data_IF_485429833885
#
_entry.id   IF_485429833885
#
_cell.length_a   1.000
_cell.length_b   1.000
_cell.length_c   1.000
_cell.angle_alpha   90.00
_cell.angle_beta   90.00
_cell.angle_gamma   90.00
#
_symmetry.space_group_name_H-M   'P 1'
#
loop_
_entity.id
_entity.type
_entity.pdbx_description
1 polymer ?
#
# COMPACT_ATOMS: atom_id res chain seq x y z
N UNK A 1 -74.87 23.62 23.89
CA UNK A 1 -74.06 22.03 23.43
C UNK A 1 -73.58 22.25 21.95
N UNK A 2 -72.55 23.25 21.69
CA UNK A 2 -71.88 23.30 20.36
C UNK A 2 -70.72 23.05 20.43
N UNK A 3 -70.98 21.94 19.50
CA UNK A 3 -69.57 20.97 19.20
C UNK A 3 -68.84 21.83 18.25
N UNK A 4 -67.29 22.09 18.82
CA UNK A 4 -65.98 22.88 18.15
C UNK A 4 -65.48 21.69 17.66
N UNK A 5 -65.83 21.55 15.90
CA UNK A 5 -64.71 20.52 15.01
C UNK A 5 -63.74 21.27 14.54
N UNK A 6 -62.05 20.92 15.55
CA UNK A 6 -60.88 21.25 14.87
C UNK A 6 -60.75 20.71 13.56
N UNK A 7 -61.07 21.30 12.56
CA UNK A 7 -60.33 21.09 10.94
C UNK A 7 -59.07 21.15 10.87
N UNK A 8 -58.22 19.81 11.00
CA UNK A 8 -56.75 20.00 10.70
C UNK A 8 -56.35 20.49 9.08
N UNK A 9 -55.74 21.63 9.34
CA UNK A 9 -55.84 22.14 7.65
C UNK A 9 -54.74 21.36 7.52
N UNK A 10 -54.50 20.28 6.43
CA UNK A 10 -53.22 19.69 6.05
C UNK A 10 -52.29 20.10 5.12
N UNK A 11 -51.14 20.79 5.67
CA UNK A 11 -50.15 21.80 4.68
C UNK A 11 -50.65 20.77 3.59
N UNK A 12 -50.20 21.52 1.97
CA UNK A 12 -50.18 20.80 0.96
C UNK A 12 -48.46 20.93 0.77
N UNK A 13 -48.45 19.47 0.26
CA UNK A 13 -46.79 19.01 -0.26
C UNK A 13 -46.70 19.35 -1.65
N UNK A 14 -45.94 20.40 -1.95
CA UNK A 14 -45.75 21.31 -2.79
C UNK A 14 -44.87 20.15 -3.54
N UNK A 15 -45.95 19.58 -4.45
CA UNK A 15 -44.96 18.57 -5.98
C UNK A 15 -43.97 19.77 -6.05
N UNK A 16 -42.27 19.42 -5.75
CA UNK A 16 -41.51 19.96 -6.54
C UNK A 16 -41.59 19.33 -8.05
N UNK A 17 -41.22 20.34 -8.79
CA UNK A 17 -41.79 20.23 -10.35
C UNK A 17 -40.16 19.58 -10.75
N UNK A 18 -40.44 18.61 -12.08
CA UNK A 18 -39.56 17.44 -12.67
C UNK A 18 -38.34 18.11 -12.74
N UNK A 19 -37.95 19.36 -13.33
CA UNK A 19 -36.97 20.47 -13.24
C UNK A 19 -35.97 20.43 -11.74
N UNK A 20 -37.15 20.69 -10.71
CA UNK A 20 -36.17 20.77 -9.64
C UNK A 20 -35.50 19.19 -9.03
N UNK A 21 -36.80 18.57 -9.42
CA UNK A 21 -36.19 16.91 -9.27
C UNK A 21 -34.46 16.37 -9.80
N UNK A 22 -34.85 16.54 -11.17
CA UNK A 22 -33.34 16.95 -11.99
C UNK A 22 -32.16 17.33 -11.74
N UNK A 23 -32.59 18.79 -11.44
CA UNK A 23 -31.27 19.53 -10.64
C UNK A 23 -31.11 19.07 -9.56
N UNK A 24 -31.48 18.46 -8.61
CA UNK A 24 -31.39 18.04 -7.27
C UNK A 24 -30.60 16.86 -7.49
N UNK A 25 -30.94 15.93 -8.46
CA UNK A 25 -30.28 14.75 -8.53
C UNK A 25 -29.07 15.02 -9.10
N UNK A 26 -28.69 15.81 -10.46
CA UNK A 26 -27.44 16.44 -10.83
C UNK A 26 -26.53 16.75 -9.74
N UNK A 27 -26.93 17.73 -8.70
CA UNK A 27 -26.03 18.05 -7.33
C UNK A 27 -25.75 17.30 -6.67
N UNK A 28 -26.42 16.02 -6.47
CA UNK A 28 -26.24 15.01 -6.12
C UNK A 28 -24.93 14.03 -6.68
N UNK A 29 -25.00 14.09 -7.73
CA UNK A 29 -24.32 13.15 -8.86
C UNK A 29 -22.88 14.32 -9.03
N UNK A 30 -22.93 15.56 -8.97
CA UNK A 30 -21.50 16.33 -8.85
C UNK A 30 -20.79 16.57 -7.61
N UNK A 31 -21.64 16.32 -6.58
CA UNK A 31 -20.94 16.33 -5.00
C UNK A 31 -20.58 14.60 -4.81
N UNK A 32 -20.97 13.33 -5.51
CA UNK A 32 -20.61 12.63 -5.24
C UNK A 32 -19.15 12.47 -5.97
N UNK A 33 -19.28 12.56 -7.10
CA UNK A 33 -17.97 12.69 -8.38
C UNK A 33 -16.75 13.01 -7.48
N UNK A 34 -17.18 14.75 -7.18
CA UNK A 34 -16.03 15.27 -6.56
C UNK A 34 -15.79 14.75 -5.39
N UNK A 35 -16.64 13.84 -4.53
CA UNK A 35 -16.07 13.63 -3.20
C UNK A 35 -15.47 12.35 -3.66
N UNK A 36 -15.79 11.56 -4.48
CA UNK A 36 -15.06 9.90 -4.93
C UNK A 36 -13.85 10.66 -5.75
N UNK A 37 -13.67 11.69 -5.87
CA UNK A 37 -12.34 12.44 -7.21
C UNK A 37 -11.32 12.92 -5.97
N UNK A 38 -11.75 13.77 -4.49
CA UNK A 38 -11.01 13.82 -3.60
C UNK A 38 -10.31 12.65 -2.64
N UNK A 39 -11.03 11.64 -2.67
CA UNK A 39 -10.85 10.47 -1.91
C UNK A 39 -9.80 9.49 -2.96
N UNK A 40 -10.13 9.76 -4.00
CA UNK A 40 -9.30 8.54 -4.89
C UNK A 40 -7.88 9.47 -5.58
N UNK A 41 -8.05 10.47 -4.71
CA UNK A 41 -6.72 11.28 -5.30
C UNK A 41 -5.38 11.57 -4.07
N UNK A 42 -6.26 11.68 -2.87
CA UNK A 42 -5.56 12.21 -1.75
C UNK A 42 -5.82 11.13 -0.56
N UNK A 43 -6.65 10.16 -0.55
CA UNK A 43 -6.73 8.98 0.03
C UNK A 43 -6.13 7.71 -0.09
N UNK A 44 -6.68 6.94 -0.75
CA UNK A 44 -6.32 5.58 -1.15
C UNK A 44 -5.78 5.58 -2.94
N UNK A 45 -4.53 5.01 -3.07
CA UNK A 45 -4.34 4.70 -4.79
C UNK A 45 -4.56 3.10 -4.85
N UNK A 46 -5.06 2.77 -5.82
CA UNK A 46 -5.11 1.36 -6.28
C UNK A 46 -3.17 0.89 -7.41
N UNK A 47 -3.18 0.05 -7.10
CA UNK A 47 -1.73 -0.62 -7.82
C UNK A 47 -1.82 -2.27 -8.17
N UNK A 48 -1.25 -2.57 -8.95
CA UNK A 48 -1.35 -3.79 -10.12
C UNK A 48 -0.12 -4.63 -9.22
N UNK A 49 0.28 -5.64 -8.91
CA UNK A 49 1.07 -6.40 -8.76
C UNK A 49 1.95 -7.57 -9.57
N UNK A 50 3.27 -6.60 -10.44
CA UNK A 50 3.84 -7.45 -11.42
C UNK A 50 4.61 -8.05 -11.17
N UNK A 51 4.98 -8.33 -10.15
CA UNK A 51 6.16 -9.37 -9.59
C UNK A 51 5.79 -10.30 -8.78
N UNK A 52 6.57 -11.44 -8.14
CA UNK A 52 6.13 -12.41 -7.05
C UNK A 52 6.97 -11.99 -6.39
N UNK A 53 7.99 -10.77 -5.90
CA UNK A 53 8.55 -10.74 -4.06
C UNK A 53 7.74 -10.83 -3.44
N UNK A 54 6.91 -10.90 -3.35
CA UNK A 54 5.81 -10.47 -2.13
C UNK A 54 4.78 -11.98 -2.51
N UNK A 55 5.19 -12.95 -2.86
CA UNK A 55 4.38 -13.97 -3.28
C UNK A 55 4.18 -15.18 -1.62
N UNK A 56 3.23 -15.70 -1.35
CA UNK A 56 2.22 -15.72 0.39
C UNK A 56 1.31 -14.91 0.12
N UNK A 57 1.99 -13.82 0.09
CA UNK A 57 1.08 -12.52 0.40
C UNK A 57 0.53 -11.64 -0.19
N UNK A 58 1.00 -11.46 -1.57
CA UNK A 58 0.42 -11.11 -2.79
C UNK A 58 0.84 -11.66 -3.87
N UNK A 59 -0.13 -12.21 -4.98
CA UNK A 59 0.27 -12.84 -5.86
C UNK A 59 0.68 -11.76 -7.36
N UNK A 60 0.93 -12.36 -8.22
CA UNK A 60 1.20 -12.16 -9.40
C UNK A 60 -0.23 -11.70 -9.85
N UNK A 61 -0.74 -10.07 -10.37
CA UNK A 61 -1.56 -9.77 -11.32
C UNK A 61 -2.62 -9.67 -10.08
N UNK A 62 -2.64 -9.39 -8.96
CA UNK A 62 -3.29 -8.86 -7.59
C UNK A 62 -3.21 -7.38 -7.49
N UNK A 63 -4.42 -6.93 -7.08
CA UNK A 63 -4.53 -5.30 -7.36
C UNK A 63 -4.69 -5.24 -5.73
N UNK A 64 -4.33 -3.58 -5.31
CA UNK A 64 -4.19 -3.60 -3.91
C UNK A 64 -4.83 -2.09 -3.68
N UNK A 65 -5.51 -1.68 -2.74
CA UNK A 65 -5.71 -0.06 -2.39
C UNK A 65 -4.31 -0.17 -1.18
N UNK A 66 -3.98 1.33 -1.38
CA UNK A 66 -2.83 1.72 -0.43
C UNK A 66 -2.99 3.12 0.41
N UNK A 67 -3.10 3.27 1.55
CA UNK A 67 -3.10 4.16 2.06
C UNK A 67 -2.06 5.07 2.25
N UNK A 68 -2.01 6.41 1.46
CA UNK A 68 -1.46 7.54 1.53
C UNK A 68 -1.32 8.30 2.52
N UNK A 69 -2.38 8.35 3.22
CA UNK A 69 -3.11 9.23 4.34
C UNK A 69 -2.50 8.96 5.74
N UNK A 70 -2.83 8.16 6.17
CA UNK A 70 -2.48 7.83 7.91
C UNK A 70 -1.13 7.32 8.41
N UNK A 71 -0.52 6.84 7.39
CA UNK A 71 1.20 7.15 7.13
C UNK A 71 1.85 8.32 7.67
N UNK A 72 1.38 9.22 6.73
CA UNK A 72 1.81 10.35 6.99
C UNK A 72 1.83 10.73 8.70
N UNK A 73 0.48 10.67 9.44
CA UNK A 73 0.48 11.01 10.45
C UNK A 73 0.92 10.18 11.54
N UNK A 74 0.78 8.54 11.39
CA UNK A 74 1.10 7.68 12.44
C UNK A 74 2.04 6.91 12.74
N UNK A 75 3.08 7.12 11.33
CA UNK A 75 3.87 6.43 11.30
C UNK A 75 3.89 5.07 9.84
N UNK A 76 5.15 4.21 10.35
CA UNK A 76 5.22 3.08 9.75
C UNK A 76 5.37 1.71 10.75
N UNK A 77 5.28 0.48 10.97
CA UNK A 77 5.18 -0.10 12.09
C UNK A 77 5.69 -1.09 11.26
N UNK A 78 6.23 -2.10 11.72
CA UNK A 78 7.39 -3.19 11.40
C UNK A 78 6.08 -3.73 11.04
N UNK A 79 6.21 -5.06 9.94
CA UNK A 79 5.09 -5.46 9.57
C UNK A 79 4.08 -4.77 8.03
N UNK A 80 4.53 -3.55 8.00
CA UNK A 80 3.95 -2.99 7.36
C UNK A 80 4.06 -3.45 5.87
N UNK A 81 3.21 -3.62 4.49
CA UNK A 81 3.54 -3.42 3.52
C UNK A 81 2.98 -2.46 2.89
N UNK A 82 4.49 -1.84 2.37
CA UNK A 82 4.92 -0.58 1.53
C UNK A 82 4.63 -0.82 0.46
N UNK A 83 4.43 0.31 -0.45
CA UNK A 83 4.85 0.98 -1.69
C UNK A 83 5.40 2.13 -1.74
N UNK A 84 6.61 2.26 -2.34
CA UNK A 84 7.44 3.06 -2.66
C UNK A 84 8.20 3.31 -4.09
N UNK A 85 8.71 4.35 -4.51
CA UNK A 85 9.29 4.68 -5.85
C UNK A 85 10.70 3.91 -5.66
N UNK A 86 11.49 3.79 -6.76
CA UNK A 86 12.59 3.53 -6.76
C UNK A 86 13.40 4.40 -6.13
N UNK A 87 14.33 3.97 -4.83
CA UNK A 87 14.87 4.98 -3.86
C UNK A 87 16.21 5.42 -5.21
N UNK A 88 16.54 4.96 -5.98
CA UNK A 88 17.47 5.28 -6.73
C UNK A 88 18.35 3.84 -7.50
N UNK A 89 17.82 3.32 -8.20
CA UNK A 89 18.83 1.89 -9.35
C UNK A 89 18.48 0.63 -8.87
N UNK A 90 17.54 0.30 -8.26
CA UNK A 90 16.54 -1.10 -7.42
C UNK A 90 16.06 -1.29 -8.94
N UNK A 91 15.46 -0.43 -9.74
CA UNK A 91 14.54 -0.88 -11.17
C UNK A 91 16.10 -0.81 -12.44
N UNK A 92 15.56 -1.85 -13.14
CA UNK A 92 15.81 -1.34 -14.51
C UNK A 92 15.62 0.05 -15.07
N UNK A 93 16.68 0.84 -15.91
CA UNK A 93 15.89 2.09 -16.48
C UNK A 93 14.58 1.74 -17.09
N UNK A 94 13.41 2.63 -17.12
CA UNK A 94 12.18 2.26 -17.76
C UNK A 94 12.65 2.55 -19.46
N UNK A 95 12.17 1.84 -20.07
CA UNK A 95 12.03 1.64 -21.52
C UNK A 95 11.23 3.18 -22.25
N UNK A 96 12.07 3.85 -22.90
CA UNK A 96 11.93 4.90 -23.34
C UNK A 96 10.46 4.92 -23.91
N UNK A 97 9.25 5.10 -23.66
CA UNK A 97 8.19 4.61 -23.92
C UNK A 97 8.19 5.78 -25.66
N UNK A 98 7.83 5.62 -26.94
CA UNK A 98 7.59 6.74 -27.97
C UNK A 98 6.31 7.66 -27.38
N UNK A 99 6.54 8.46 -28.11
CA UNK A 99 4.93 9.26 -27.79
C UNK A 99 3.80 9.07 -27.97
N UNK A 100 2.81 8.60 -27.67
CA UNK A 100 1.49 8.10 -27.52
C UNK A 100 0.54 8.92 -28.09
N UNK A 101 -0.27 8.44 -28.78
CA UNK A 101 -1.57 9.86 -29.72
C UNK A 101 -2.28 10.21 -28.49
N UNK A 102 -2.43 11.42 -28.64
CA UNK A 102 -3.44 12.24 -27.25
C UNK A 102 -4.56 11.85 -27.31
N UNK A 103 -5.70 10.71 -28.11
CA UNK A 103 -6.62 9.89 -28.09
C UNK A 103 -6.14 8.55 -26.86
N UNK A 104 -5.00 7.98 -26.95
CA UNK A 104 -4.31 7.04 -25.95
C UNK A 104 -4.27 7.82 -24.91
N UNK A 105 -3.54 8.69 -25.03
CA UNK A 105 -3.34 9.86 -23.49
C UNK A 105 -4.70 10.03 -22.86
N UNK A 106 -6.04 10.18 -23.51
CA UNK A 106 -6.58 10.56 -22.72
C UNK A 106 -7.58 9.23 -22.40
N UNK A 107 -7.59 8.35 -23.04
CA UNK A 107 -8.25 6.86 -22.65
C UNK A 107 -7.30 6.65 -21.96
N UNK A 108 -5.82 6.32 -21.32
CA UNK A 108 -5.16 5.94 -20.16
C UNK A 108 -5.53 7.07 -18.80
N UNK A 109 -5.92 8.26 -19.39
CA UNK A 109 -5.87 8.52 -18.50
C UNK A 109 -7.68 8.46 -17.68
N UNK A 110 -8.43 8.54 -18.21
CA UNK A 110 -9.60 7.70 -17.97
C UNK A 110 -9.36 6.60 -17.45
N UNK A 111 -8.83 5.59 -18.06
CA UNK A 111 -8.43 4.26 -17.40
C UNK A 111 -7.67 4.45 -16.08
N UNK A 112 -6.88 5.06 -15.80
CA UNK A 112 -6.15 5.38 -14.80
C UNK A 112 -7.31 5.82 -13.49
N UNK A 113 -8.12 6.79 -13.72
CA UNK A 113 -9.15 7.82 -13.29
C UNK A 113 -9.88 6.72 -12.32
N UNK A 114 -10.17 5.62 -13.36
CA UNK A 114 -11.37 4.27 -13.05
C UNK A 114 -10.41 3.30 -12.14
N UNK A 115 -9.11 3.16 -12.19
CA UNK A 115 -8.46 2.48 -11.53
C UNK A 115 -7.89 1.34 -12.13
N UNK A 116 -8.38 1.35 -13.20
CA UNK A 116 -7.75 0.22 -14.18
C UNK A 116 -6.61 0.50 -15.18
N UNK A 117 -5.83 1.49 -14.84
CA UNK A 117 -4.21 1.82 -15.95
C UNK A 117 -3.24 0.67 -14.85
N UNK A 118 -2.52 0.11 -15.69
CA UNK A 118 -1.12 -0.62 -15.16
C UNK A 118 0.16 0.43 -15.34
N UNK A 119 -0.21 1.47 -15.16
CA UNK A 119 0.75 2.44 -16.01
C UNK A 119 1.66 2.86 -14.51
N UNK A 120 1.07 2.86 -13.21
CA UNK A 120 1.95 3.08 -12.05
C UNK A 120 2.80 1.66 -11.61
N UNK A 121 2.84 0.52 -11.53
CA UNK A 121 3.65 -0.28 -11.83
C UNK A 121 5.11 0.02 -12.26
N UNK A 122 5.13 0.49 -13.02
CA UNK A 122 6.91 0.26 -13.54
C UNK A 122 7.51 1.34 -12.90
N UNK A 123 7.09 1.86 -11.73
CA UNK A 123 8.21 3.14 -11.16
C UNK A 123 7.88 2.98 -9.67
N UNK A 124 7.20 2.09 -9.34
CA UNK A 124 7.08 1.48 -7.71
C UNK A 124 7.24 0.05 -7.17
N UNK A 125 7.86 -0.05 -6.08
CA UNK A 125 8.30 -1.47 -5.63
C UNK A 125 7.05 -1.79 -4.50
N UNK A 126 7.20 -2.89 -3.91
CA UNK A 126 6.08 -2.97 -2.89
C UNK A 126 6.91 -4.47 -1.96
N UNK A 127 7.41 -4.16 -0.67
CA UNK A 127 7.96 -4.51 -0.32
C UNK A 127 7.36 -4.36 1.77
N UNK A 128 7.51 -5.73 2.84
CA UNK A 128 7.55 -5.52 3.83
C UNK A 128 8.47 -4.70 5.17
N UNK A 129 8.12 -3.88 5.78
CA UNK A 129 8.53 -3.12 7.06
C UNK A 129 9.18 -3.91 8.02
N UNK A 130 10.77 -4.19 7.73
CA UNK A 130 11.02 -4.77 8.79
C UNK A 130 12.13 -4.29 9.59
N UNK A 131 12.51 -3.02 9.25
CA UNK A 131 13.14 -2.13 10.14
C UNK A 131 12.50 -0.83 10.07
N UNK A 132 12.45 -0.11 11.73
CA UNK A 132 12.06 1.17 11.02
C UNK A 132 13.22 2.14 11.21
N UNK A 133 13.07 3.00 11.25
CA UNK A 133 14.56 4.23 11.86
C UNK A 133 14.93 4.31 13.22
N UNK A 134 16.08 3.56 13.34
CA UNK A 134 16.75 3.41 14.51
C UNK A 134 17.02 2.25 15.16
N UNK A 135 16.36 1.05 14.29
CA UNK A 135 16.17 -0.23 14.38
C UNK A 135 18.04 -0.45 13.76
N UNK A 136 18.30 -2.16 14.65
CA UNK A 136 19.47 -2.50 14.39
C UNK A 136 19.04 -4.03 13.75
N UNK A 137 19.16 -4.42 12.65
CA UNK A 137 18.69 -5.51 12.21
C UNK A 137 19.71 -6.56 11.92
N UNK A 138 19.79 -7.39 12.23
CA UNK A 138 20.68 -8.38 12.10
C UNK A 138 20.33 -9.48 11.27
N UNK A 139 20.72 -10.10 9.78
CA UNK A 139 20.87 -11.65 9.96
C UNK A 139 22.12 -12.46 9.76
N UNK A 140 21.76 -13.27 10.28
CA UNK A 140 20.94 -14.49 10.73
C UNK A 140 21.59 -14.50 12.36
N UNK A 141 20.39 -15.03 13.17
CA UNK A 141 20.92 -15.58 14.35
C UNK A 141 21.38 -17.50 13.79
N UNK A 142 21.65 -18.38 15.04
CA UNK A 142 22.49 -19.81 14.77
C UNK A 142 21.22 -20.36 14.47
N UNK A 143 19.81 -19.78 14.59
CA UNK A 143 18.53 -20.55 13.62
C UNK A 143 17.82 -20.09 12.50
N UNK A 144 19.02 -19.38 12.27
CA UNK A 144 18.64 -18.81 10.56
C UNK A 144 17.40 -17.50 10.74
N UNK A 145 17.30 -16.59 11.84
CA UNK A 145 16.22 -15.77 11.85
C UNK A 145 16.97 -13.92 11.95
N UNK A 146 16.03 -13.33 11.21
CA UNK A 146 16.63 -12.40 11.86
C UNK A 146 16.47 -11.54 12.85
N UNK A 147 17.17 -10.90 13.43
CA UNK A 147 17.16 -10.02 14.92
C UNK A 147 17.02 -8.98 14.75
N UNK A 148 15.71 -8.18 15.13
CA UNK A 148 15.78 -6.64 15.40
C UNK A 148 16.09 -6.56 16.93
N UNK A 149 16.89 -4.92 17.06
CA UNK A 149 17.10 -4.69 18.50
C UNK A 149 17.80 -5.71 19.72
N UNK A 150 18.06 -6.74 18.72
CA UNK A 150 18.49 -8.27 19.20
C UNK A 150 17.57 -8.94 19.62
N UNK A 151 16.45 -8.49 19.47
CA UNK A 151 15.14 -9.65 19.26
C UNK A 151 15.22 -10.87 18.02
N UNK A 152 14.93 -12.32 18.16
CA UNK A 152 14.67 -12.65 17.09
C UNK A 152 13.07 -12.25 16.97
N UNK A 153 13.21 -12.62 15.43
CA UNK A 153 11.72 -12.42 14.84
C UNK A 153 11.17 -14.18 14.44
N UNK A 154 10.01 -14.58 14.44
CA UNK A 154 9.87 -16.19 13.92
C UNK A 154 8.64 -15.91 12.52
N UNK A 155 9.27 -15.52 11.43
CA UNK A 155 8.82 -15.10 10.11
C UNK A 155 8.21 -16.11 9.08
N UNK A 156 8.03 -17.17 10.14
CA UNK A 156 7.44 -18.75 9.37
C UNK A 156 6.10 -18.63 8.91
N UNK A 157 5.42 -17.88 9.44
CA UNK A 157 3.55 -17.49 9.13
C UNK A 157 3.52 -16.71 7.79
N UNK A 158 4.79 -15.80 7.30
CA UNK A 158 4.50 -15.28 5.81
C UNK A 158 5.41 -15.43 4.97
N UNK A 159 6.69 -15.94 5.11
CA UNK A 159 7.65 -15.87 4.38
C UNK A 159 7.10 -17.36 3.04
N UNK A 160 7.73 -17.12 2.23
CA UNK A 160 7.63 -17.76 0.95
C UNK A 160 9.13 -18.44 0.68
N UNK A 161 9.72 -19.64 1.07
CA UNK A 161 10.73 -19.98 1.45
C UNK A 161 10.61 -21.85 0.52
N UNK A 162 10.75 -21.66 -0.56
CA UNK A 162 10.81 -22.84 -1.90
C UNK A 162 12.03 -23.61 -1.18
N UNK A 163 11.85 -24.72 -0.66
CA UNK A 163 12.46 -25.98 -0.90
C UNK A 163 12.75 -26.71 0.80
N UNK A 164 12.17 -25.87 1.50
CA UNK A 164 12.51 -26.73 2.67
C UNK A 164 13.09 -25.90 3.51
N UNK A 165 13.79 -24.21 3.18
CA UNK A 165 14.29 -23.65 3.75
C UNK A 165 13.95 -22.92 5.24
N UNK A 166 14.67 -22.46 6.20
CA UNK A 166 14.44 -22.09 7.68
C UNK A 166 15.04 -20.62 7.56
N UNK A 167 15.91 -20.45 6.79
CA UNK A 167 17.02 -19.10 6.90
C UNK A 167 15.50 -18.18 6.66
N UNK A 168 15.63 -16.77 7.21
CA UNK A 168 15.00 -15.70 6.75
C UNK A 168 15.47 -15.10 5.93
N UNK A 169 17.14 -15.53 5.24
CA UNK A 169 17.91 -14.83 4.25
C UNK A 169 19.25 -15.45 3.72
N UNK A 170 19.28 -15.55 2.80
CA UNK A 170 20.62 -16.30 2.17
C UNK A 170 22.08 -15.05 2.58
N UNK A 171 21.47 -13.61 2.38
CA UNK A 171 22.73 -13.01 2.78
C UNK A 171 22.51 -11.68 3.69
N UNK A 172 23.81 -11.81 4.41
CA UNK A 172 24.14 -11.73 5.89
C UNK A 172 24.00 -10.18 5.63
N UNK A 173 23.12 -9.52 6.87
CA UNK A 173 23.64 -8.47 7.19
C UNK A 173 23.29 -7.79 7.93
N UNK A 174 23.90 -6.54 8.64
CA UNK A 174 24.05 -6.10 10.08
C UNK A 174 23.76 -4.50 9.70
N UNK A 175 22.64 -3.82 9.80
CA UNK A 175 22.45 -2.41 9.61
C UNK A 175 21.75 -2.13 10.98
N UNK A 176 22.17 -0.85 11.37
CA UNK A 176 21.36 0.47 11.67
C UNK A 176 20.60 1.22 10.75
N UNK A 177 19.06 1.38 10.81
CA UNK A 177 18.42 2.01 10.07
C UNK A 177 18.43 3.22 10.38
N UNK A 178 18.90 4.10 8.85
CA UNK A 178 19.09 5.60 9.07
C UNK A 178 17.38 6.19 9.52
N UNK A 179 17.89 7.38 10.39
CA UNK A 179 16.79 8.58 10.54
C UNK A 179 15.85 8.63 9.14
N UNK A 180 14.77 8.66 9.41
CA UNK A 180 13.95 9.08 8.18
C UNK A 180 14.10 8.06 7.03
N UNK A 181 14.32 6.80 7.13
CA UNK A 181 14.71 5.13 5.87
C UNK A 181 13.66 4.38 6.90
N UNK A 182 13.18 3.27 6.30
CA UNK A 182 12.97 1.69 6.20
C UNK A 182 14.17 0.97 5.55
N UNK A 183 13.92 -0.09 6.44
CA UNK A 183 14.29 -1.24 6.00
C UNK A 183 13.37 -2.42 5.49
N UNK A 184 13.58 -2.89 4.05
CA UNK A 184 12.11 -3.55 3.58
C UNK A 184 12.88 -4.77 3.12
N UNK A 185 12.09 -5.79 3.38
CA UNK A 185 12.08 -7.22 2.41
C UNK A 185 10.64 -7.45 1.99
N UNK A 186 11.18 -8.55 0.71
CA UNK A 186 9.86 -9.14 -0.16
C UNK A 186 10.08 -10.44 0.93
N UNK A 187 9.02 -10.92 0.98
CA UNK A 187 7.74 -12.22 1.66
C UNK A 187 8.51 -13.36 0.62
N UNK A 188 8.77 -13.26 -0.30
CA UNK A 188 9.46 -14.08 -1.21
C UNK A 188 10.69 -13.99 -0.93
N UNK A 189 11.54 -14.44 -0.22
CA UNK A 189 13.22 -14.14 -0.13
C UNK A 189 14.05 -14.52 -0.78
N UNK A 190 14.05 -15.39 -1.88
CA UNK A 190 14.88 -16.19 -2.73
C UNK A 190 14.27 -14.50 -4.51
N UNK A 191 13.55 -14.45 -4.39
CA UNK A 191 13.00 -13.66 -5.64
C UNK A 191 12.72 -12.43 -5.68
N UNK A 192 13.52 -11.80 -4.26
CA UNK A 192 12.87 -10.53 -3.96
C UNK A 192 14.55 -9.57 -4.40
N UNK A 193 14.36 -8.80 -5.16
CA UNK A 193 14.99 -7.50 -4.87
C UNK A 193 15.28 -6.34 -4.26
N UNK A 194 15.47 -6.53 -2.85
CA UNK A 194 14.95 -5.62 -1.75
C UNK A 194 16.31 -5.14 -1.28
N UNK A 195 16.13 -4.34 0.12
CA UNK A 195 17.37 -3.69 0.63
C UNK A 195 18.62 -4.91 1.14
N UNK A 196 18.32 -5.81 1.24
CA UNK A 196 19.49 -6.59 0.96
C UNK A 196 20.31 -7.05 -0.24
N UNK A 197 19.55 -6.80 -1.89
CA UNK A 197 20.38 -6.87 -3.18
C UNK A 197 20.92 -5.10 -3.40
N UNK A 198 20.60 -4.31 -2.67
CA UNK A 198 21.08 -3.06 -3.29
C UNK A 198 21.82 -2.38 -1.74
N UNK A 199 22.36 -3.00 -0.80
CA UNK A 199 23.69 -2.78 -0.12
C UNK A 199 24.52 -2.01 -0.31
N UNK A 200 25.22 -2.27 -1.61
CA UNK A 200 26.11 -2.02 -2.36
C UNK A 200 25.52 0.09 -2.97
N UNK A 201 24.57 -0.17 -3.06
CA UNK A 201 24.04 1.16 -3.71
C UNK A 201 24.48 2.60 -2.82
N UNK A 202 24.37 3.92 -3.37
CA UNK A 202 24.81 4.82 -2.64
C UNK A 202 23.75 5.21 -1.11
N UNK A 203 22.51 4.42 -1.47
CA UNK A 203 21.38 4.42 -0.39
C UNK A 203 21.95 3.54 0.45
N UNK A 204 22.78 2.60 0.18
CA UNK A 204 22.89 1.66 1.40
C UNK A 204 21.88 0.55 1.48
N UNK A 205 20.89 0.54 0.33
CA UNK A 205 19.52 -0.45 0.60
C UNK A 205 18.38 0.18 1.25
N UNK A 206 18.74 1.28 1.71
CA UNK A 206 17.15 2.11 2.99
C UNK A 206 16.55 2.61 1.41
N UNK A 207 15.25 2.72 2.36
CA UNK A 207 14.13 3.61 1.44
C UNK A 207 13.54 4.38 2.27
N UNK A 208 13.83 5.71 1.82
CA UNK A 208 13.83 7.11 2.32
C UNK A 208 12.23 7.13 2.62
N UNK A 209 11.87 7.63 3.49
CA UNK A 209 10.59 7.84 4.05
C UNK A 209 9.84 9.07 2.69
N UNK A 210 10.75 9.71 2.43
CA UNK A 210 10.05 10.76 1.47
C UNK A 210 9.74 9.98 -0.17
N UNK A 211 10.04 8.77 -0.29
CA UNK A 211 9.71 7.80 -1.46
C UNK A 211 8.93 7.01 -1.08
N UNK A 212 8.31 6.72 -0.05
CA UNK A 212 6.99 5.78 0.10
C UNK A 212 5.86 6.43 0.26
N UNK A 213 5.28 5.71 -0.74
CA UNK A 213 3.82 6.29 -1.35
C UNK A 213 2.46 6.16 -0.27
N UNK A 214 2.89 4.69 0.28
CA UNK A 214 1.49 4.96 1.92
C UNK A 214 2.04 3.07 1.73
N UNK A 215 1.15 2.93 2.75
CA UNK A 215 0.59 1.48 2.93
C UNK A 215 -0.36 0.77 2.73
N UNK A 216 -0.18 -0.43 2.15
CA UNK A 216 -1.20 -1.60 1.31
C UNK A 216 -1.62 -1.95 2.75
N UNK A 217 -2.95 -1.74 2.93
CA UNK A 217 -4.00 -2.58 3.46
C UNK A 217 -5.79 -3.75 3.14
N UNK A 218 -5.50 -3.71 1.68
CA UNK A 218 -6.05 -4.66 1.03
C UNK A 218 -6.06 -4.80 -0.48
N UNK A 219 -6.34 -6.02 -0.71
CA UNK A 219 -6.21 -6.49 -1.95
C UNK A 219 -8.04 -6.82 -2.49
N UNK A 220 -8.16 -6.02 -3.45
CA UNK A 220 -9.05 -6.21 -4.06
C UNK A 220 -9.96 -6.64 -5.25
N UNK A 221 -8.51 -7.60 -5.85
CA UNK A 221 -8.41 -8.25 -6.77
C UNK A 221 -7.51 -9.39 -6.96
N UNK A 222 -8.11 -10.53 -7.86
CA UNK A 222 -8.75 -10.86 -8.04
C UNK A 222 -10.03 -11.34 -6.66
N UNK A 223 -11.44 -11.65 -7.15
CA UNK A 223 -12.71 -11.97 -6.06
C UNK A 223 -12.10 -12.72 -4.44
N UNK A 224 -11.61 -13.75 -5.42
CA UNK A 224 -11.72 -14.70 -4.66
C UNK A 224 -10.28 -14.25 -3.55
N UNK A 225 -9.27 -13.39 -3.76
CA UNK A 225 -8.42 -13.15 -2.86
C UNK A 225 -8.72 -11.89 -1.84
N UNK A 226 -9.91 -11.35 -2.45
CA UNK A 226 -10.52 -9.92 -1.68
C UNK A 226 -10.45 -10.19 0.26
N UNK A 227 -9.54 -9.37 0.27
CA UNK A 227 -9.24 -9.11 2.26
C UNK A 227 -8.49 -8.12 2.35
N UNK A 228 -8.44 -8.57 4.04
CA UNK A 228 -7.21 -7.17 3.95
C UNK A 228 -5.61 -7.92 4.59
N UNK A 229 -4.49 -7.08 3.80
CA UNK A 229 -3.57 -7.93 3.96
C UNK A 229 -2.81 -7.56 5.65
N UNK A 230 -2.54 -8.75 5.72
CA UNK A 230 -1.81 -9.40 6.96
C UNK A 230 -0.42 -8.32 7.32
N UNK A 231 -0.79 -7.53 8.08
CA UNK A 231 0.83 -6.97 9.28
C UNK A 231 1.86 -8.26 9.68
N UNK A 232 0.85 -9.17 10.34
CA UNK A 232 1.71 -10.03 11.00
C UNK A 232 2.33 -9.62 12.23
N UNK A 233 1.62 -8.56 12.98
CA UNK A 233 1.42 -8.09 14.29
C UNK A 233 2.15 -8.91 15.31
N UNK A 234 1.58 -9.76 15.62
CA UNK A 234 2.25 -11.14 16.03
C UNK A 234 3.60 -11.51 16.35
N UNK A 235 4.14 -11.22 14.83
CA UNK A 235 5.76 -11.67 14.95
C UNK A 235 6.83 -10.70 15.27
N UNK A 236 5.91 -9.07 15.40
CA UNK A 236 7.00 -7.89 15.57
C UNK A 236 6.68 -7.46 17.21
N UNK A 237 5.60 -7.95 17.99
CA UNK A 237 4.84 -7.55 19.13
C UNK A 237 6.15 -7.61 20.28
N UNK A 238 7.16 -8.72 20.23
CA UNK A 238 8.10 -8.77 21.04
C UNK A 238 9.79 -7.81 20.63
N UNK A 239 9.35 -6.92 19.61
CA UNK A 239 10.91 -5.69 19.12
C UNK A 239 10.49 -4.61 20.43
N UNK A 240 11.88 -4.88 21.44
CA UNK A 240 12.00 -3.83 22.13
C UNK A 240 12.24 -2.27 21.21
N UNK A 241 12.03 -1.32 21.73
CA UNK A 241 12.21 0.02 20.59
C UNK A 241 13.72 0.52 20.67
N UNK A 242 13.97 1.17 19.50
CA UNK A 242 15.41 1.42 19.14
C UNK A 242 16.83 1.68 20.67
N UNK A 243 17.31 0.83 20.65
CA UNK A 243 18.13 1.48 21.57
C UNK A 243 18.74 2.82 21.14
N UNK A 244 18.94 3.60 22.37
CA UNK A 244 19.16 5.51 22.12
C UNK A 244 20.48 4.86 22.11
#
# INVERSE_FOLDING_TARGET
>A
MTSDAAESAEKPTRRRGPWVFLRDVLVIIVIAALVSFVVKTFVVRSFYIPSGSMERTLLINDRILVDELTPRWSGYDHGDVVVFKDPGGWLPPAPQTPARPFLVEAADWVLTFVGLSTTDAQDHLVKRVIGLPGDHVVCCNALGQITINGSPIDELSYLNLPGGDTAASDVDFDVTVPANSLWVMGDNRDRSQDSRAHQDLPGGGFVPLGDVVGRAFLTTWPLDRFGLIDTHDEVFRSIPGPKK
#
